data_IF_634928554087
#
_entry.id   IF_634928554087
#
_cell.length_a   1.000
_cell.length_b   1.000
_cell.length_c   1.000
_cell.angle_alpha   90.00
_cell.angle_beta   90.00
_cell.angle_gamma   90.00
#
_symmetry.space_group_name_H-M   'P 1'
#
loop_
_entity.id
_entity.type
_entity.pdbx_description
1 polymer ?
#
# COMPACT_ATOMS: atom_id res chain seq x y z
N UNK A 1 2.75 20.48 3.62
CA UNK A 1 2.95 18.73 3.63
C UNK A 1 2.99 18.09 4.74
N UNK A 2 3.15 18.74 6.18
CA UNK A 2 3.08 18.76 7.88
C UNK A 2 1.21 18.08 8.22
N UNK A 3 0.53 18.19 7.17
CA UNK A 3 -1.07 18.48 7.40
C UNK A 3 -1.32 16.90 7.37
N UNK A 4 -1.31 15.79 6.94
CA UNK A 4 -1.35 14.37 6.37
C UNK A 4 -0.58 13.43 6.78
N UNK A 5 -0.57 12.71 7.95
CA UNK A 5 0.25 11.80 8.57
C UNK A 5 -0.03 10.61 7.78
N UNK A 6 0.50 9.89 6.83
CA UNK A 6 0.21 8.54 6.19
C UNK A 6 0.66 7.31 7.20
N UNK A 7 0.06 6.61 7.31
CA UNK A 7 0.66 5.31 7.84
C UNK A 7 0.86 4.01 6.93
N UNK A 8 1.76 3.40 7.42
CA UNK A 8 1.92 2.20 6.23
C UNK A 8 1.71 0.73 6.83
N UNK A 9 1.36 -0.08 6.01
CA UNK A 9 1.17 -1.32 6.18
C UNK A 9 2.82 -1.77 6.04
N UNK A 10 3.61 -1.98 6.69
CA UNK A 10 5.18 -2.49 6.58
C UNK A 10 5.70 -3.78 6.92
N UNK A 11 6.37 -4.61 7.07
CA UNK A 11 6.94 -5.89 7.29
C UNK A 11 7.48 -5.63 9.10
N UNK A 12 6.82 -6.39 9.30
CA UNK A 12 7.30 -6.13 10.70
C UNK A 12 9.38 -6.45 10.99
N UNK A 13 9.92 -7.42 10.20
CA UNK A 13 11.06 -7.05 10.03
C UNK A 13 11.74 -5.61 9.93
N UNK A 14 11.19 -4.57 9.09
CA UNK A 14 11.48 -3.21 8.97
C UNK A 14 10.67 -2.15 10.49
N UNK A 15 10.66 -2.94 11.49
CA UNK A 15 10.97 -2.70 12.73
C UNK A 15 12.02 -2.41 13.67
N UNK A 16 13.09 -3.07 12.41
CA UNK A 16 14.34 -3.12 13.43
C UNK A 16 15.38 -3.19 12.29
N UNK A 17 16.38 -2.29 12.97
CA UNK A 17 17.28 -2.05 12.04
C UNK A 17 18.00 -1.04 11.50
N UNK A 18 17.01 -0.05 10.89
CA UNK A 18 17.02 1.11 10.30
C UNK A 18 16.67 1.96 11.22
N UNK A 19 17.86 3.42 12.24
CA UNK A 19 17.47 3.81 12.95
C UNK A 19 15.87 4.58 12.70
N UNK A 20 15.93 5.60 11.41
CA UNK A 20 14.98 6.55 11.09
C UNK A 20 13.80 6.03 10.46
N UNK A 21 13.99 4.81 9.77
CA UNK A 21 12.67 4.16 9.28
C UNK A 21 12.01 3.29 10.62
N UNK A 22 12.88 2.40 11.01
CA UNK A 22 12.11 1.77 12.02
C UNK A 22 11.69 2.44 13.22
N UNK A 23 12.22 3.79 13.93
CA UNK A 23 11.13 4.37 14.69
C UNK A 23 10.43 5.12 14.16
N UNK A 24 10.37 5.98 13.37
CA UNK A 24 8.61 6.15 12.20
C UNK A 24 7.46 4.97 12.34
N UNK A 25 8.41 3.66 11.80
CA UNK A 25 7.63 2.37 11.76
C UNK A 25 6.57 2.24 13.06
N UNK A 26 7.86 2.37 14.09
CA UNK A 26 7.05 1.50 15.63
C UNK A 26 6.19 2.66 16.35
N UNK A 27 6.92 4.37 16.24
CA UNK A 27 6.38 5.47 17.21
C UNK A 27 5.20 6.12 16.09
N UNK A 28 5.29 5.77 15.16
CA UNK A 28 3.99 6.64 14.31
C UNK A 28 3.04 6.02 14.03
N UNK A 29 2.64 5.09 14.56
CA UNK A 29 1.55 4.53 14.43
C UNK A 29 1.84 3.50 12.90
N UNK A 30 2.33 3.50 12.54
CA UNK A 30 2.37 2.30 11.31
C UNK A 30 2.19 1.08 12.00
N UNK A 31 1.82 0.16 11.13
CA UNK A 31 1.19 -1.07 11.60
C UNK A 31 2.65 -2.07 10.76
N UNK A 32 3.00 -3.02 12.04
CA UNK A 32 4.31 -3.93 11.17
C UNK A 32 3.71 -5.14 11.14
N UNK A 33 3.11 -5.80 9.76
CA UNK A 33 2.63 -7.29 9.65
C UNK A 33 3.59 -7.87 9.55
N UNK A 34 3.47 -9.23 10.21
CA UNK A 34 4.33 -10.94 9.87
C UNK A 34 3.46 -11.26 8.98
N UNK A 35 4.15 -11.22 7.42
CA UNK A 35 3.85 -12.03 6.29
C UNK A 35 3.65 -13.49 6.38
N UNK A 36 4.40 -14.57 7.32
CA UNK A 36 4.34 -15.79 7.32
C UNK A 36 2.91 -16.06 8.20
N UNK A 37 2.37 -15.18 9.23
CA UNK A 37 1.07 -15.30 9.66
C UNK A 37 0.06 -14.22 9.18
N UNK A 38 -0.71 -15.31 8.42
CA UNK A 38 -1.72 -14.23 7.28
C UNK A 38 -2.90 -13.91 8.10
N UNK A 39 -2.97 -14.22 9.48
CA UNK A 39 -4.26 -14.30 10.17
C UNK A 39 -4.13 -13.04 11.29
N UNK A 40 -2.87 -12.86 11.73
CA UNK A 40 -2.51 -12.04 12.39
C UNK A 40 -2.15 -10.52 11.59
N UNK A 41 -1.50 -10.85 10.31
CA UNK A 41 -2.02 -9.62 9.63
C UNK A 41 -3.02 -9.10 9.29
N UNK A 42 -4.04 -10.19 9.08
CA UNK A 42 -5.47 -9.22 9.04
C UNK A 42 -5.14 -8.65 10.18
N UNK A 43 -5.67 -9.15 11.17
CA UNK A 43 -6.13 -8.54 12.43
C UNK A 43 -5.28 -7.19 12.67
N UNK A 44 -4.18 -7.30 12.63
CA UNK A 44 -3.09 -5.96 12.75
C UNK A 44 -3.83 -4.79 11.37
N UNK A 45 -4.01 -5.28 10.09
CA UNK A 45 -4.68 -4.62 9.17
C UNK A 45 -6.05 -3.66 9.79
N UNK A 46 -6.88 -4.67 10.02
CA UNK A 46 -8.04 -4.35 11.24
C UNK A 46 -7.69 -3.00 12.07
N UNK A 47 -7.01 -3.19 12.76
CA UNK A 47 -6.57 -2.26 14.04
C UNK A 47 -6.23 -0.90 13.21
N UNK A 48 -5.15 -0.62 12.40
CA UNK A 48 -5.43 0.27 11.12
C UNK A 48 -6.13 0.64 11.16
N UNK A 49 -7.20 -0.02 10.36
CA UNK A 49 -8.83 0.34 9.75
C UNK A 49 -8.98 1.71 10.76
N UNK A 50 -9.93 0.92 11.88
CA UNK A 50 -10.07 1.49 13.24
C UNK A 50 -9.28 3.07 13.78
N UNK A 51 -8.43 2.49 13.68
CA UNK A 51 -6.99 3.61 14.12
C UNK A 51 -7.27 5.21 12.91
N UNK A 52 -7.51 4.75 11.58
CA UNK A 52 -7.31 5.85 10.82
C UNK A 52 -8.46 6.63 11.31
N UNK A 53 -10.02 5.16 10.78
CA UNK A 53 -11.05 6.40 11.02
C UNK A 53 -11.21 6.91 12.62
N UNK A 54 -10.96 6.56 13.79
CA UNK A 54 -10.76 7.40 14.84
C UNK A 54 -10.39 8.41 14.73
N UNK A 55 -8.43 8.21 14.31
CA UNK A 55 -8.22 9.73 13.91
C UNK A 55 -7.81 10.49 12.58
N UNK A 56 -9.07 10.54 11.64
CA UNK A 56 -8.65 10.70 10.94
C UNK A 56 -7.55 11.22 10.39
N UNK A 57 -7.00 10.37 10.09
CA UNK A 57 -5.55 9.58 9.45
C UNK A 57 -5.74 9.40 8.31
N UNK A 58 -4.82 9.13 6.91
CA UNK A 58 -4.34 8.11 6.17
C UNK A 58 -3.53 6.85 5.95
N UNK A 59 -4.27 5.52 5.25
CA UNK A 59 -3.25 4.71 5.54
C UNK A 59 -2.77 4.73 3.50
N UNK A 60 -1.88 4.01 3.93
CA UNK A 60 -1.39 3.72 2.56
C UNK A 60 -0.78 2.00 2.61
N UNK A 61 -1.59 1.81 1.92
CA UNK A 61 -1.51 -0.27 1.57
C UNK A 61 -0.58 -0.41 -0.08
N UNK A 62 -0.61 -1.70 -0.12
CA UNK A 62 0.33 -2.48 -1.04
C UNK A 62 -0.80 -3.41 -1.53
N UNK A 63 -1.80 -3.53 -1.96
CA UNK A 63 -2.80 -4.92 -1.70
C UNK A 63 -1.85 -6.56 -2.35
N UNK A 64 -1.09 -5.88 -3.48
CA UNK A 64 0.11 -7.29 -3.92
C UNK A 64 1.00 -8.09 -2.64
N UNK A 65 0.85 -7.09 -1.57
CA UNK A 65 2.00 -7.25 -0.42
C UNK A 65 3.33 -7.66 -0.96
N UNK A 66 3.48 -7.56 -2.50
CA UNK A 66 5.50 -7.92 -2.66
C UNK A 66 5.45 -6.68 -3.81
N UNK A 67 6.74 -6.79 -4.22
CA UNK A 67 7.23 -5.85 -5.23
C UNK A 67 7.08 -6.78 -6.07
N UNK A 68 6.56 -6.00 -7.46
CA UNK A 68 6.76 -6.71 -8.76
C UNK A 68 8.44 -6.67 -9.30
N UNK A 69 8.94 -7.64 -10.11
CA UNK A 69 10.33 -7.68 -10.52
C UNK A 69 10.73 -7.61 -12.06
N UNK A 70 9.21 -7.74 -12.86
CA UNK A 70 9.32 -7.47 -14.06
C UNK A 70 8.34 -6.23 -14.54
N UNK A 71 7.91 -5.41 -13.78
CA UNK A 71 6.91 -4.17 -13.19
C UNK A 71 5.63 -4.37 -14.06
N UNK A 72 4.61 -6.05 -13.85
CA UNK A 72 3.86 -6.35 -14.06
C UNK A 72 3.21 -6.52 -12.55
N UNK A 73 1.93 -5.51 -13.07
CA UNK A 73 1.33 -5.68 -11.33
C UNK A 73 0.82 -7.42 -10.91
N UNK A 74 0.76 -7.52 -9.65
CA UNK A 74 0.55 -8.82 -9.16
C UNK A 74 -1.24 -8.72 -8.84
N UNK A 75 -1.63 -9.78 -8.64
CA UNK A 75 -2.89 -9.81 -8.07
C UNK A 75 -2.87 -9.08 -6.83
N UNK A 76 -4.41 -8.53 -6.54
CA UNK A 76 -4.48 -7.99 -4.73
C UNK A 76 -4.86 -9.47 -4.26
N UNK A 77 -4.47 -8.99 -2.52
CA UNK A 77 -4.63 -9.77 -1.36
C UNK A 77 -6.15 -9.47 -1.17
N UNK A 78 -7.64 -9.69 -1.50
CA UNK A 78 -8.60 -8.75 -0.93
C UNK A 78 -8.52 -8.86 0.33
N UNK A 79 -8.42 -9.42 1.06
CA UNK A 79 -8.85 -9.90 2.67
C UNK A 79 -8.18 -9.01 3.55
N UNK A 80 -6.95 -8.66 3.88
CA UNK A 80 -6.32 -7.48 4.11
C UNK A 80 -6.66 -6.13 3.71
N UNK A 81 -7.20 -6.17 2.68
CA UNK A 81 -7.98 -4.89 2.08
C UNK A 81 -9.31 -4.34 2.35
N UNK A 82 -9.98 -5.90 2.38
CA UNK A 82 -11.50 -6.11 2.52
C UNK A 82 -11.68 -5.82 4.01
N UNK A 83 -10.76 -5.69 5.13
CA UNK A 83 -10.98 -5.59 6.36
C UNK A 83 -10.48 -4.14 6.66
N UNK A 84 -9.49 -3.74 6.45
CA UNK A 84 -9.13 -2.10 6.33
C UNK A 84 -10.92 -1.39 6.02
N UNK A 85 -10.93 -1.59 4.97
CA UNK A 85 -11.92 -0.94 4.57
C UNK A 85 -13.37 -1.15 5.36
N UNK A 86 -13.25 -2.07 5.51
CA UNK A 86 -14.82 -2.67 6.70
C UNK A 86 -14.57 -1.53 7.59
N UNK A 87 -13.16 -1.29 8.41
CA UNK A 87 -12.68 -1.05 9.65
C UNK A 87 -12.95 0.61 9.60
N UNK A 88 -12.72 1.06 8.26
CA UNK A 88 -12.62 2.47 7.84
C UNK A 88 -14.10 2.86 7.31
N UNK A 89 -15.08 2.74 7.61
CA UNK A 89 -15.81 3.15 6.33
C UNK A 89 -15.83 4.66 5.54
N UNK A 90 -15.55 5.78 6.46
CA UNK A 90 -15.18 7.10 5.96
C UNK A 90 -14.24 7.49 5.24
N UNK A 91 -13.37 6.08 4.69
CA UNK A 91 -12.17 6.69 3.97
C UNK A 91 -12.61 6.58 2.66
N UNK A 92 -11.92 8.08 2.28
CA UNK A 92 -12.06 8.10 0.81
C UNK A 92 -10.54 7.52 -0.03
N UNK A 93 -10.97 6.39 -0.63
CA UNK A 93 -10.01 5.76 -1.24
C UNK A 93 -9.15 6.38 -2.44
N UNK A 94 -8.05 6.32 -2.91
CA UNK A 94 -7.20 6.85 -3.92
C UNK A 94 -6.39 6.18 -4.33
N UNK A 95 -6.77 5.44 -5.78
CA UNK A 95 -5.83 4.28 -6.54
C UNK A 95 -4.78 5.38 -6.71
N UNK A 96 -3.74 4.80 -7.10
CA UNK A 96 -2.40 5.19 -7.99
C UNK A 96 -1.72 4.09 -8.36
N UNK A 97 -0.90 4.36 -9.67
CA UNK A 97 -0.46 3.20 -10.60
C UNK A 97 0.79 4.08 -10.41
N UNK A 98 2.10 3.11 -10.01
CA UNK A 98 3.72 4.00 -9.91
C UNK A 98 4.09 2.89 -11.44
N UNK A 99 4.79 3.94 -11.89
CA UNK A 99 5.34 3.21 -13.34
C UNK A 99 6.76 3.02 -13.39
N UNK A 100 7.34 2.48 -13.70
CA UNK A 100 8.84 1.97 -13.95
C UNK A 100 9.84 2.13 -12.60
N UNK A 101 8.77 2.39 -11.23
CA UNK A 101 10.07 1.77 -10.28
C UNK A 101 10.62 0.84 -10.20
N UNK A 102 10.23 -0.32 -10.52
CA UNK A 102 11.10 -1.43 -10.90
C UNK A 102 12.67 -1.28 -11.92
N UNK A 103 12.71 -0.77 -12.55
CA UNK A 103 13.63 -0.45 -12.93
C UNK A 103 14.84 0.19 -11.92
N UNK A 104 14.49 0.56 -11.03
CA UNK A 104 15.70 1.06 -10.31
C UNK A 104 16.53 0.17 -9.88
N UNK A 105 15.78 -1.18 -9.65
CA UNK A 105 16.13 -2.13 -8.75
C UNK A 105 16.62 -3.43 -9.76
N UNK A 106 16.02 -3.12 -10.88
CA UNK A 106 16.59 -4.48 -11.89
C UNK A 106 17.92 -5.33 -12.18
N UNK A 107 18.86 -4.43 -11.89
CA UNK A 107 19.89 -5.02 -11.50
C UNK A 107 20.68 -5.49 -10.28
N UNK A 108 19.85 -5.39 -8.94
CA UNK A 108 19.98 -5.60 -7.92
C UNK A 108 20.24 -4.37 -7.31
N UNK A 109 20.77 -3.84 -5.73
CA UNK A 109 20.30 -3.04 -4.94
C UNK A 109 21.83 -2.03 -5.47
N UNK A 110 23.05 -2.18 -6.24
CA UNK A 110 23.79 -1.61 -6.69
C UNK A 110 24.50 -2.27 -7.60
N UNK A 111 24.94 -1.21 -9.12
CA UNK A 111 24.44 -0.11 -9.21
C UNK A 111 22.21 0.10 -9.21
N UNK A 112 21.86 1.17 -8.68
CA UNK A 112 20.68 1.30 -8.91
C UNK A 112 20.47 1.56 -9.94
N UNK A 113 19.56 1.47 -10.66
CA UNK A 113 19.42 1.68 -12.37
C UNK A 113 19.19 3.30 -12.57
N UNK A 114 20.41 3.60 -13.56
CA UNK A 114 20.40 5.15 -13.70
C UNK A 114 19.52 5.79 -14.31
N UNK A 115 19.13 6.44 -14.75
CA UNK A 115 18.40 7.42 -15.24
C UNK A 115 16.67 6.94 -15.43
N UNK A 116 16.60 5.57 -14.63
CA UNK A 116 15.25 5.48 -14.31
C UNK A 116 13.79 7.00 -14.01
N UNK A 117 13.15 6.81 -14.84
CA UNK A 117 11.71 7.74 -15.13
C UNK A 117 10.99 7.23 -14.60
N UNK A 118 10.69 7.34 -13.14
CA UNK A 118 9.34 6.73 -12.82
C UNK A 118 8.32 7.94 -12.66
N UNK A 119 7.58 7.64 -13.02
CA UNK A 119 5.98 8.49 -12.97
C UNK A 119 5.02 7.32 -11.90
N UNK A 120 3.97 8.43 -11.26
CA UNK A 120 2.97 8.28 -10.58
C UNK A 120 2.03 8.74 -11.58
N UNK A 121 0.93 7.82 -11.76
CA UNK A 121 -0.69 8.02 -12.41
C UNK A 121 -1.37 8.02 -11.06
N UNK A 122 -2.28 8.99 -10.42
CA UNK A 122 -3.32 9.34 -9.38
C UNK A 122 -4.74 9.41 -10.23
N UNK A 123 -5.23 8.26 -9.82
CA UNK A 123 -6.80 7.85 -10.06
C UNK A 123 -7.78 8.43 -9.48
N UNK A 124 -9.04 8.91 -9.79
CA UNK A 124 -10.43 9.36 -9.81
C UNK A 124 -10.33 8.83 -8.14
N UNK A 125 -10.73 9.66 -6.89
CA UNK A 125 -10.99 9.09 -5.85
C UNK A 125 -12.54 8.17 -5.68
N UNK A 126 -12.34 7.05 -5.22
CA UNK A 126 -13.49 6.31 -4.74
C UNK A 126 -14.32 6.33 -3.49
N UNK A 127 -14.85 6.74 -3.39
CA UNK A 127 -15.75 6.48 -1.64
C UNK A 127 -15.87 5.25 -1.34
N UNK A 128 -15.68 4.02 -0.04
CA UNK A 128 -15.70 3.34 0.21
C UNK A 128 -17.55 2.62 0.54
N UNK A 129 -18.09 2.99 0.02
CA UNK A 129 -19.53 2.22 -0.50
C UNK A 129 -19.86 1.50 -1.14
N UNK A 130 -21.14 0.75 -0.83
CA UNK A 130 -21.60 -0.38 -1.45
C UNK A 130 -20.84 -1.72 -1.56
N UNK A 131 -21.12 -2.35 -2.25
CA UNK A 131 -20.14 -4.09 -1.79
C UNK A 131 -18.60 -4.11 -2.32
N UNK A 132 -18.40 -4.20 -1.34
CA UNK A 132 -16.61 -4.35 -0.77
C UNK A 132 -16.04 -5.28 -2.03
N UNK A 133 -16.50 -6.43 -2.36
CA UNK A 133 -16.11 -7.18 -3.43
C UNK A 133 -15.52 -6.52 -4.87
N UNK A 134 -16.84 -5.66 -5.15
CA UNK A 134 -16.93 -5.00 -6.19
C UNK A 134 -16.31 -4.01 -6.60
N UNK A 135 -15.97 -3.12 -5.58
CA UNK A 135 -15.39 -2.30 -5.26
C UNK A 135 -13.43 -2.45 -4.93
N UNK A 136 -13.50 -3.59 -4.32
CA UNK A 136 -12.00 -3.74 -5.05
C UNK A 136 -11.85 -4.33 -5.86
N UNK A 137 -12.47 -4.67 -6.78
CA UNK A 137 -12.05 -5.04 -7.94
C UNK A 137 -12.17 -3.86 -9.22
N UNK A 138 -12.80 -2.47 -8.84
CA UNK A 138 -12.81 -1.43 -9.59
C UNK A 138 -11.31 -0.76 -8.65
N UNK A 139 -11.08 -1.22 -8.11
CA UNK A 139 -9.73 0.00 -7.50
C UNK A 139 -8.72 -0.88 -8.25
N UNK A 140 -8.79 -2.45 -8.04
CA UNK A 140 -7.30 -3.31 -9.17
C UNK A 140 -7.28 -3.44 -10.63
N UNK A 141 -8.69 -3.15 -11.15
CA UNK A 141 -8.67 -2.39 -12.34
C UNK A 141 -7.98 -0.79 -13.02
N UNK A 142 -8.43 -0.18 -11.78
CA UNK A 142 -8.08 1.60 -11.99
C UNK A 142 -6.74 1.13 -11.97
N UNK A 143 -6.12 1.08 -10.40
CA UNK A 143 -4.65 0.92 -10.80
C UNK A 143 -3.69 -0.12 -12.04
N UNK A 144 -4.48 -0.99 -12.33
CA UNK A 144 -3.79 -1.85 -13.49
C UNK A 144 -4.00 -1.39 -15.05
N UNK A 145 -4.86 -0.52 -14.74
CA UNK A 145 -4.31 0.90 -15.92
C UNK A 145 -4.11 1.91 -16.09
N UNK A 146 -4.16 2.55 -15.00
CA UNK A 146 -2.95 3.25 -15.12
C UNK A 146 -1.37 3.29 -14.98
N UNK A 147 -0.78 2.01 -15.45
CA UNK A 147 0.39 1.03 -15.73
C UNK A 147 0.61 1.20 -16.78
N UNK A 148 1.39 2.35 -17.55
CA UNK A 148 1.80 3.06 -18.61
C UNK A 148 2.98 1.87 -19.69
N UNK A 149 3.92 1.19 -18.25
CA UNK A 149 5.37 0.80 -18.28
C UNK A 149 5.45 -0.06 -20.12
N UNK A 150 4.36 -0.69 -20.05
CA UNK A 150 3.85 -1.82 -21.13
C UNK A 150 3.07 -1.54 -22.29
N UNK A 151 2.39 -0.22 -21.90
CA UNK A 151 1.61 0.58 -23.40
C UNK A 151 2.58 0.74 -24.39
#
# INVERSE_FOLDING_TARGET
>A
MRKHHPKFVSKKELGKGIPSVSFNLVHGGSVLIDRNDGKSAIMEIGKLGSYIEKHNRSAVIFPEGTRSRDGHPKPFKPMGLKMLLKKAPSALIVPVSINNSWKLVRFGQFPMGLAAKVSFDVQQPIENKGDLDELIVQIESSVTNGVTSFK
#
